data_IF_700373766399
#
_entry.id   IF_700373766399
#
_cell.length_a   1.000
_cell.length_b   1.000
_cell.length_c   1.000
_cell.angle_alpha   90.00
_cell.angle_beta   90.00
_cell.angle_gamma   90.00
#
_symmetry.space_group_name_H-M   'P 1'
#
loop_
_entity.id
_entity.type
_entity.pdbx_description
1 polymer ?
#
# COMPACT_ATOMS: atom_id res chain seq x y z
N UNK A 1 -15.08 9.13 16.37
CA UNK A 1 -14.05 8.60 14.78
C UNK A 1 -12.91 7.77 14.19
N UNK A 2 -13.29 6.50 14.54
CA UNK A 2 -12.86 5.38 14.41
C UNK A 2 -12.90 4.75 13.23
N UNK A 3 -13.89 4.90 11.86
CA UNK A 3 -14.09 4.47 10.98
C UNK A 3 -13.35 4.62 9.84
N UNK A 4 -12.58 5.70 9.44
CA UNK A 4 -11.75 5.66 8.65
C UNK A 4 -10.23 4.93 8.83
N UNK A 5 -10.09 4.97 9.83
CA UNK A 5 -8.66 3.91 10.26
C UNK A 5 -8.84 2.00 10.22
N UNK A 6 -10.37 1.95 10.75
CA UNK A 6 -10.41 0.85 10.63
C UNK A 6 -10.79 0.00 9.31
N UNK A 7 -11.24 1.01 8.44
CA UNK A 7 -11.64 0.79 6.78
C UNK A 7 -10.46 0.94 6.28
N UNK A 8 -9.39 1.62 6.46
CA UNK A 8 -8.46 1.30 5.73
C UNK A 8 -7.00 -0.17 6.71
N UNK A 9 -7.75 -0.50 7.52
CA UNK A 9 -6.90 -1.49 8.51
C UNK A 9 -7.40 -2.56 7.66
N UNK A 10 -8.45 -2.80 7.56
CA UNK A 10 -9.30 -3.77 7.24
C UNK A 10 -9.20 -4.29 5.34
N UNK A 11 -9.00 -3.09 4.68
CA UNK A 11 -8.70 -3.14 3.34
C UNK A 11 -6.90 -3.90 3.06
N UNK A 12 -6.42 -3.30 4.10
CA UNK A 12 -5.07 -3.42 4.02
C UNK A 12 -4.74 -5.10 4.34
N UNK A 13 -5.42 -5.61 5.08
CA UNK A 13 -5.40 -6.71 5.21
C UNK A 13 -6.22 -7.81 4.50
N UNK A 14 -7.00 -7.51 3.66
CA UNK A 14 -7.42 -7.90 2.47
C UNK A 14 -6.48 -8.36 1.51
N UNK A 15 -5.87 -6.94 0.77
CA UNK A 15 -4.92 -6.80 0.49
C UNK A 15 -3.43 -7.50 0.30
N UNK A 16 -3.11 -7.34 1.62
CA UNK A 16 -2.02 -8.52 2.12
C UNK A 16 -2.13 -9.82 1.98
N UNK A 17 -3.15 -10.35 2.73
CA UNK A 17 -3.62 -11.70 2.55
C UNK A 17 -3.77 -12.40 1.31
N UNK A 18 -4.14 -11.13 -0.36
CA UNK A 18 -3.81 -11.37 -1.26
C UNK A 18 -2.30 -11.69 -2.40
N UNK A 19 -1.71 -10.60 -0.96
CA UNK A 19 -0.42 -10.90 -1.79
C UNK A 19 0.53 -11.80 -1.14
N UNK A 20 0.00 -12.15 0.18
CA UNK A 20 0.51 -13.62 0.87
C UNK A 20 0.29 -14.89 0.11
N UNK A 21 -0.97 -14.82 -0.85
CA UNK A 21 -1.36 -15.84 -1.36
C UNK A 21 -1.00 -15.80 -2.81
N UNK A 22 -0.50 -14.81 -3.24
CA UNK A 22 0.29 -14.52 -4.50
C UNK A 22 1.82 -14.90 -4.70
N UNK A 23 2.51 -14.90 -3.51
CA UNK A 23 4.27 -15.32 -3.17
C UNK A 23 4.17 -16.23 -2.80
N UNK A 24 3.42 -17.35 -2.20
CA UNK A 24 3.31 -19.06 -1.29
C UNK A 24 3.23 -19.36 -2.49
N UNK A 25 2.74 -19.22 -3.61
CA UNK A 25 2.04 -20.25 -4.57
C UNK A 25 3.13 -20.05 -6.08
N UNK A 26 3.98 -20.35 -5.97
CA UNK A 26 4.74 -20.35 -7.59
C UNK A 26 5.26 -21.91 -7.65
N UNK A 27 4.64 -22.96 -8.42
CA UNK A 27 5.15 -23.92 -8.24
C UNK A 27 5.42 -23.45 -10.22
N UNK A 28 6.86 -23.73 -10.52
CA UNK A 28 7.36 -24.01 -11.74
C UNK A 28 6.92 -24.87 -12.61
N UNK A 29 5.28 -24.24 -13.61
CA UNK A 29 4.75 -24.81 -14.64
C UNK A 29 5.61 -25.07 -15.74
N UNK A 30 6.10 -25.82 -16.72
CA UNK A 30 6.94 -25.77 -17.79
C UNK A 30 5.88 -25.05 -18.69
N UNK A 31 6.18 -23.64 -19.58
CA UNK A 31 5.69 -23.21 -20.45
C UNK A 31 5.12 -24.26 -21.51
N UNK A 32 3.74 -24.16 -22.02
CA UNK A 32 3.47 -25.08 -23.45
C UNK A 32 3.59 -23.90 -24.21
N UNK A 33 4.97 -24.54 -25.47
CA UNK A 33 4.97 -24.35 -27.01
C UNK A 33 3.84 -23.86 -27.12
N UNK A 34 4.48 -22.56 -28.63
CA UNK A 34 3.06 -22.01 -29.04
C UNK A 34 2.29 -22.50 -29.92
N UNK A 35 1.71 -22.58 -29.81
CA UNK A 35 0.63 -23.29 -30.77
C UNK A 35 -0.75 -22.57 -31.14
N UNK A 36 -0.34 -21.99 -32.16
CA UNK A 36 -2.13 -21.96 -33.44
C UNK A 36 -3.02 -20.94 -32.58
N UNK A 37 -2.99 -19.56 -33.37
CA UNK A 37 -3.83 -18.13 -33.36
C UNK A 37 -5.52 -18.86 -33.87
N UNK A 38 -6.33 -19.57 -32.83
CA UNK A 38 -7.65 -19.51 -33.67
C UNK A 38 -8.61 -18.60 -33.18
N UNK A 39 -9.18 -17.77 -34.53
CA UNK A 39 -9.57 -16.75 -33.92
C UNK A 39 -11.04 -17.14 -33.69
N UNK A 40 -11.18 -17.17 -32.40
CA UNK A 40 -12.50 -17.07 -31.85
C UNK A 40 -13.47 -15.94 -32.00
N UNK A 41 -14.31 -16.04 -32.86
CA UNK A 41 -15.52 -14.81 -32.92
C UNK A 41 -15.76 -14.49 -31.23
N UNK A 42 -15.92 -13.20 -30.71
CA UNK A 42 -16.45 -12.68 -29.58
C UNK A 42 -18.33 -12.78 -29.80
N UNK A 43 -18.62 -13.48 -28.70
CA UNK A 43 -19.75 -12.97 -28.04
C UNK A 43 -20.34 -11.75 -27.47
N UNK A 44 -20.35 -10.91 -27.75
CA UNK A 44 -20.96 -10.04 -27.38
C UNK A 44 -21.73 -10.05 -26.15
N UNK A 45 -21.16 -10.51 -25.00
CA UNK A 45 -22.15 -10.07 -23.67
C UNK A 45 -21.31 -10.95 -22.55
N UNK A 46 -19.91 -9.88 -22.34
CA UNK A 46 -19.05 -9.89 -21.48
C UNK A 46 -19.14 -8.95 -20.42
N UNK A 47 -19.38 -9.03 -18.96
CA UNK A 47 -19.76 -8.60 -17.39
C UNK A 47 -18.74 -7.35 -17.89
N UNK A 48 -18.64 -6.00 -18.07
CA UNK A 48 -17.86 -4.80 -17.77
C UNK A 48 -17.23 -4.95 -16.12
N UNK A 49 -18.03 -5.18 -14.96
CA UNK A 49 -17.38 -5.14 -13.75
C UNK A 49 -16.18 -6.44 -13.37
N UNK A 50 -15.61 -7.40 -14.08
CA UNK A 50 -14.57 -8.16 -13.76
C UNK A 50 -12.84 -7.55 -14.15
N UNK A 51 -12.88 -7.05 -15.59
CA UNK A 51 -12.50 -6.39 -16.06
C UNK A 51 -11.98 -5.07 -15.09
N UNK A 52 -12.70 -4.21 -15.12
CA UNK A 52 -12.33 -2.71 -14.43
C UNK A 52 -12.06 -3.84 -12.58
N UNK A 53 -12.17 -4.41 -12.35
CA UNK A 53 -12.06 -4.68 -11.17
C UNK A 53 -10.55 -5.32 -10.95
N UNK A 54 -9.94 -6.23 -12.04
CA UNK A 54 -8.73 -6.62 -12.39
C UNK A 54 -7.96 -5.57 -12.49
N UNK A 55 -7.86 -4.34 -13.34
CA UNK A 55 -7.79 -3.09 -13.94
C UNK A 55 -6.65 -2.73 -12.38
N UNK A 56 -8.05 -1.87 -11.69
CA UNK A 56 -7.48 -1.57 -10.48
C UNK A 56 -7.13 -2.21 -9.46
N UNK A 57 -6.93 -3.55 -8.98
CA UNK A 57 -6.44 -4.33 -8.60
C UNK A 57 -4.93 -4.21 -9.13
N UNK A 58 -4.64 -4.26 -10.14
CA UNK A 58 -3.14 -4.31 -11.09
C UNK A 58 -2.53 -3.07 -10.39
N UNK A 59 -3.26 -1.86 -11.00
CA UNK A 59 -2.96 -0.41 -10.15
C UNK A 59 -2.56 -0.26 -9.03
N UNK A 60 -3.40 -1.03 -7.90
CA UNK A 60 -3.10 -0.94 -6.56
C UNK A 60 -1.82 -1.21 -6.62
N UNK A 61 -1.28 -3.03 -6.88
CA UNK A 61 -0.25 -3.31 -6.87
C UNK A 61 1.19 -2.97 -7.11
N UNK A 62 0.99 -2.00 -8.02
CA UNK A 62 1.46 -1.10 -8.81
C UNK A 62 2.26 -0.28 -7.96
N UNK A 63 1.30 0.71 -7.36
CA UNK A 63 1.28 1.90 -6.35
C UNK A 63 2.15 0.98 -5.13
N UNK A 64 1.52 -0.21 -4.40
CA UNK A 64 2.04 -0.50 -3.17
C UNK A 64 3.79 -1.04 -3.33
N UNK A 65 4.08 -1.72 -4.24
CA UNK A 65 5.32 -2.37 -4.59
C UNK A 65 6.32 -1.02 -5.32
N UNK A 66 5.95 0.17 -5.21
CA UNK A 66 6.54 1.43 -5.54
C UNK A 66 7.05 2.33 -4.63
N UNK A 67 5.44 2.60 -3.70
CA UNK A 67 5.30 2.74 -2.17
C UNK A 67 6.65 1.86 -1.49
N UNK A 68 6.57 0.60 -1.14
CA UNK A 68 7.34 -0.08 -0.33
C UNK A 68 8.54 0.28 -0.69
N UNK A 69 9.03 0.37 -2.16
CA UNK A 69 10.74 0.17 -2.71
C UNK A 69 10.87 1.65 -2.52
N UNK A 70 10.59 2.75 -1.90
CA UNK A 70 10.20 3.78 -1.33
C UNK A 70 9.92 4.08 -0.42
N UNK A 71 10.07 3.48 0.72
CA UNK A 71 9.20 3.80 1.94
C UNK A 71 10.34 4.78 2.83
N UNK A 72 11.46 4.60 2.88
CA UNK A 72 12.54 5.36 3.39
C UNK A 72 13.08 6.43 2.73
N UNK A 73 12.96 6.68 1.14
CA UNK A 73 13.00 7.83 0.52
C UNK A 73 12.43 8.93 1.33
N UNK A 74 12.69 9.53 1.81
CA UNK A 74 12.37 11.58 2.30
C UNK A 74 11.83 12.19 1.06
N UNK A 75 12.21 11.90 0.12
CA UNK A 75 12.46 12.59 -1.20
C UNK A 75 11.29 12.28 -2.14
N UNK A 76 10.64 10.88 -1.86
CA UNK A 76 9.55 9.80 -2.25
C UNK A 76 8.24 10.38 -2.51
N UNK A 77 7.40 11.19 -3.47
CA UNK A 77 6.87 11.55 -3.82
C UNK A 77 5.74 11.21 -4.81
N UNK A 78 4.94 11.85 -4.98
CA UNK A 78 3.51 11.58 -5.82
C UNK A 78 4.09 11.59 -7.33
N UNK A 79 4.54 12.95 -7.57
CA UNK A 79 5.13 13.03 -9.23
C UNK A 79 6.41 11.53 -9.43
N UNK A 80 7.02 10.89 -8.56
CA UNK A 80 8.20 9.93 -8.50
C UNK A 80 7.42 8.60 -8.42
N UNK A 81 5.83 8.59 -8.05
CA UNK A 81 5.32 7.79 -7.84
C UNK A 81 4.46 7.29 -9.46
N UNK A 82 3.80 8.53 -10.02
CA UNK A 82 3.13 8.93 -10.91
C UNK A 82 4.20 7.96 -12.23
N UNK A 83 5.46 8.68 -11.96
CA UNK A 83 6.40 8.03 -13.41
C UNK A 83 6.64 6.67 -13.33
N UNK A 84 6.48 6.05 -11.52
CA UNK A 84 6.76 4.81 -11.68
C UNK A 84 5.80 3.84 -12.37
N UNK A 85 4.31 3.92 -11.85
CA UNK A 85 3.39 3.69 -12.14
C UNK A 85 3.22 3.92 -13.66
N UNK A 86 3.66 4.99 -14.18
CA UNK A 86 3.22 4.78 -15.96
C UNK A 86 1.64 5.82 -15.97
N UNK A 87 1.22 5.94 -14.95
CA UNK A 87 -0.36 7.03 -15.60
C UNK A 87 0.21 8.55 -15.25
N UNK A 88 -0.70 9.56 -15.42
CA UNK A 88 -0.99 11.00 -14.85
C UNK A 88 -1.13 10.89 -13.91
N UNK A 89 -0.92 12.52 -13.01
CA UNK A 89 -0.77 12.30 -11.70
C UNK A 89 -2.93 12.61 -11.50
N UNK A 90 -3.43 13.19 -12.56
CA UNK A 90 -4.87 13.27 -12.73
C UNK A 90 -5.83 12.02 -12.37
N UNK A 91 -4.92 11.44 -13.14
CA UNK A 91 -5.62 10.09 -13.28
C UNK A 91 -5.38 8.62 -12.02
N UNK A 92 -4.34 9.11 -11.36
CA UNK A 92 -3.84 8.52 -10.36
C UNK A 92 -4.43 8.88 -9.12
N UNK A 93 -4.56 10.46 -9.12
CA UNK A 93 -5.74 11.05 -8.07
C UNK A 93 -6.91 10.62 -8.12
N UNK A 94 -7.14 10.47 -9.23
CA UNK A 94 -8.90 10.23 -9.39
C UNK A 94 -9.24 8.67 -8.85
N UNK A 95 -7.90 7.60 -9.50
CA UNK A 95 -8.01 6.34 -8.92
C UNK A 95 -8.12 6.04 -7.24
N UNK A 96 -6.70 6.74 -6.68
CA UNK A 96 -6.83 6.42 -5.49
C UNK A 96 -7.79 7.17 -4.73
N UNK A 97 -8.62 7.72 -5.13
CA UNK A 97 -9.94 9.20 -4.57
C UNK A 97 -11.00 7.70 -4.42
N UNK A 98 -11.13 6.81 -5.58
CA UNK A 98 -12.31 6.27 -5.77
C UNK A 98 -11.80 4.91 -4.96
N UNK A 99 -10.44 4.18 -4.86
CA UNK A 99 -10.41 3.10 -3.98
C UNK A 99 -9.79 3.36 -2.98
N UNK A 100 -9.32 4.34 -2.29
CA UNK A 100 -9.13 4.65 -0.87
C UNK A 100 -9.68 5.50 -0.11
N UNK A 101 -10.54 6.23 -0.66
CA UNK A 101 -11.34 7.58 -0.25
C UNK A 101 -11.00 9.03 -0.06
N UNK A 102 -9.23 8.87 0.51
CA UNK A 102 -8.14 9.81 0.33
C UNK A 102 -7.49 10.29 -0.87
N UNK A 103 -6.27 11.11 -0.57
CA UNK A 103 -5.39 11.81 -1.65
C UNK A 103 -3.88 10.71 -1.46
N UNK A 104 -3.67 10.52 -2.66
CA UNK A 104 -2.44 9.53 -3.06
C UNK A 104 -1.27 10.31 -2.19
N UNK A 105 -0.99 11.39 -1.61
CA UNK A 105 -0.08 11.69 -0.38
C UNK A 105 -0.60 11.00 0.98
N UNK A 106 -1.98 11.20 1.07
CA UNK A 106 -2.28 10.37 2.39
C UNK A 106 -1.57 8.51 2.49
N UNK A 107 -2.24 8.44 1.38
CA UNK A 107 -2.06 7.04 1.11
C UNK A 107 -0.64 6.72 1.61
N UNK A 108 -0.16 7.32 1.12
CA UNK A 108 1.91 7.18 1.26
C UNK A 108 2.20 7.52 2.43
N UNK A 109 1.60 8.80 3.52
CA UNK A 109 2.26 8.92 4.53
C UNK A 109 1.37 7.72 5.55
N UNK A 110 0.11 7.29 5.32
CA UNK A 110 -0.41 6.65 6.39
C UNK A 110 0.47 5.05 5.83
N UNK A 111 0.95 4.43 4.52
CA UNK A 111 1.84 3.37 4.77
C UNK A 111 2.87 3.57 5.48
N UNK A 112 3.26 4.60 5.49
CA UNK A 112 4.67 4.98 6.43
C UNK A 112 4.46 4.73 7.88
N UNK A 113 3.82 5.41 8.64
CA UNK A 113 2.88 5.40 9.27
C UNK A 113 2.59 3.60 10.17
N UNK A 114 2.26 3.08 9.33
CA UNK A 114 1.81 1.51 9.45
C UNK A 114 3.20 0.36 9.56
N UNK A 115 4.20 0.97 9.00
CA UNK A 115 5.38 0.56 8.89
C UNK A 115 6.39 0.80 9.90
N UNK A 116 5.84 2.03 10.62
CA UNK A 116 6.58 2.82 11.50
C UNK A 116 6.19 1.92 12.65
N UNK A 117 4.55 2.28 12.71
CA UNK A 117 4.28 1.06 13.66
C UNK A 117 4.77 -0.42 14.32
N UNK A 118 5.36 -1.08 12.99
CA UNK A 118 5.64 -2.53 12.87
C UNK A 118 6.94 -2.14 13.87
N UNK A 119 8.00 -1.43 13.32
CA UNK A 119 9.35 -1.43 13.52
C UNK A 119 9.67 -0.31 15.26
N UNK A 120 8.48 0.09 15.87
CA UNK A 120 8.31 0.05 17.31
C UNK A 120 7.96 -0.99 17.95
N UNK A 121 6.64 -1.46 17.47
CA UNK A 121 6.91 -3.11 17.76
C UNK A 121 7.26 -3.89 18.58
N UNK A 122 8.47 -3.87 17.42
CA UNK A 122 9.70 -4.74 17.35
C UNK A 122 10.56 -4.19 18.71
N UNK A 123 10.69 -3.09 18.90
CA UNK A 123 11.74 -2.11 20.02
C UNK A 123 13.45 -2.54 19.87
N UNK A 124 13.15 -2.55 18.31
CA UNK A 124 15.18 -3.00 18.09
C UNK A 124 15.06 -1.48 17.67
N UNK A 125 14.84 -0.07 17.39
CA UNK A 125 15.01 1.14 17.23
C UNK A 125 14.49 1.85 17.92
N UNK A 126 14.91 2.86 18.39
CA UNK A 126 14.43 4.20 18.79
C UNK A 126 13.31 4.99 18.12
N UNK A 127 12.51 5.93 18.69
CA UNK A 127 11.62 7.07 17.79
C UNK A 127 11.79 7.49 16.56
N UNK A 128 13.29 7.88 17.04
CA UNK A 128 14.21 8.51 15.96
C UNK A 128 14.50 7.88 14.69
N UNK A 129 15.28 6.92 15.15
CA UNK A 129 15.60 5.65 13.79
C UNK A 129 14.25 5.31 13.20
N UNK A 130 13.04 4.76 14.14
CA UNK A 130 12.06 4.74 13.27
C UNK A 130 11.62 5.44 12.37
N UNK A 131 11.71 6.83 12.44
CA UNK A 131 10.94 8.08 11.71
C UNK A 131 11.52 8.24 10.24
N UNK A 132 13.17 8.13 10.61
CA UNK A 132 13.73 8.45 9.61
C UNK A 132 13.90 7.62 8.38
N UNK A 133 14.03 6.01 8.95
CA UNK A 133 13.81 4.39 8.12
C UNK A 133 12.83 4.54 7.30
N UNK A 134 11.29 5.59 7.67
CA UNK A 134 10.01 4.81 7.20
C UNK A 134 9.89 6.55 6.12
N UNK A 135 11.52 7.58 6.20
CA UNK A 135 11.22 8.61 5.35
C UNK A 135 10.39 9.79 5.47
N UNK A 136 10.34 10.08 6.81
CA UNK A 136 10.09 11.22 7.52
C UNK A 136 11.86 12.22 7.77
N UNK A 137 11.69 13.43 7.71
CA UNK A 137 13.12 14.16 7.78
C UNK A 137 12.67 15.13 8.91
N UNK A 138 11.95 15.02 9.73
CA UNK A 138 11.96 15.25 11.19
C UNK A 138 11.30 14.70 12.02
N UNK A 139 11.72 14.58 13.01
CA UNK A 139 10.95 13.32 14.07
C UNK A 139 9.83 13.81 14.69
N UNK A 140 9.79 15.35 14.93
CA UNK A 140 8.67 16.12 15.60
C UNK A 140 7.25 15.96 14.89
N UNK A 141 7.50 16.01 13.19
CA UNK A 141 6.40 16.09 12.50
C UNK A 141 5.74 14.64 12.44
N UNK A 142 7.07 13.64 12.38
CA UNK A 142 6.55 12.16 12.55
C UNK A 142 5.76 11.79 13.58
N UNK A 143 6.16 12.44 14.73
CA UNK A 143 5.15 12.25 16.35
C UNK A 143 4.15 12.83 16.45
N UNK A 144 3.77 13.85 15.46
CA UNK A 144 2.46 14.86 15.37
C UNK A 144 1.44 14.36 14.78
N UNK A 145 2.38 13.26 13.26
CA UNK A 145 1.63 12.89 12.38
C UNK A 145 1.52 11.58 13.05
N UNK A 146 1.93 10.51 13.60
CA UNK A 146 1.48 9.17 14.22
C UNK A 146 0.82 9.35 15.13
N UNK A 147 0.99 10.42 15.96
CA UNK A 147 -0.27 10.11 17.14
C UNK A 147 -1.49 10.78 16.68
N UNK A 148 -1.80 11.63 15.57
CA UNK A 148 -3.34 11.79 14.79
C UNK A 148 -3.67 10.53 13.84
N UNK A 149 -2.83 9.71 13.62
CA UNK A 149 -3.05 8.33 12.97
C UNK A 149 -3.85 7.15 14.03
N UNK A 150 -3.23 7.47 15.25
CA UNK A 150 -3.04 6.15 16.00
C UNK A 150 -3.73 6.44 17.38
N UNK A 151 -4.25 8.03 18.02
CA UNK A 151 -4.46 8.32 19.07
C UNK A 151 -3.43 8.50 19.80
N UNK A 152 -2.38 8.42 19.87
CA UNK A 152 -0.97 8.10 20.87
C UNK A 152 0.12 8.39 19.94
N UNK A 153 1.31 9.14 21.00
CA UNK A 153 2.38 8.81 20.47
C UNK A 153 3.55 7.94 20.37
N UNK A 154 4.48 7.54 19.46
CA UNK A 154 4.75 6.50 19.09
C UNK A 154 5.45 6.32 20.33
N UNK A 155 6.19 6.62 21.44
CA UNK A 155 6.80 6.00 22.99
C UNK A 155 5.28 5.07 23.88
N UNK A 156 4.16 5.72 23.39
CA UNK A 156 3.17 5.34 23.88
C UNK A 156 2.54 4.36 23.53
N UNK A 157 2.87 4.23 22.18
CA UNK A 157 2.33 2.99 21.19
C UNK A 157 3.57 1.70 21.73
N UNK A 158 5.21 2.03 22.03
CA UNK A 158 5.93 1.53 21.98
C UNK A 158 5.98 0.55 23.40
N UNK A 159 5.21 1.03 24.48
CA UNK A 159 4.67 0.61 25.52
C UNK A 159 3.53 -0.27 25.83
N UNK A 160 2.54 -0.09 24.57
CA UNK A 160 1.35 -1.07 24.63
C UNK A 160 2.01 -2.53 24.65
N UNK A 161 1.65 -4.02 25.74
CA UNK A 161 1.66 -5.32 25.42
C UNK A 161 1.00 -5.38 24.03
N UNK A 162 2.05 -6.26 23.13
CA UNK A 162 2.04 -7.12 22.15
C UNK A 162 0.26 -7.64 22.22
N UNK A 163 -0.65 -7.25 21.46
CA UNK A 163 -1.44 -8.12 21.41
C UNK A 163 -0.91 -9.03 20.35
N UNK A 164 -0.36 -10.15 20.35
CA UNK A 164 -0.64 -11.49 19.87
C UNK A 164 -1.75 -11.79 19.49
N UNK A 165 -2.10 -11.80 18.05
CA UNK A 165 -3.49 -12.14 17.85
C UNK A 165 -3.07 -13.05 16.66
#
# INVERSE_FOLDING_TARGET
MGGLAVYYRERYRVVKRQYAALTAEAPQAPMPPPESVVAVKEPADRKLPDVVKSNNDALMERVLKCVNNNISNPDFNVDMLTSEVGISRSQLHRKMKELTGGSTSEYIRNLRLEYAARLIQERKFNVTQVAYSVGFNNQAHFSTVFKKHYGMTPTEYSERPIQQS
#
